data_IF_745674479961
#
_entry.id   IF_745674479961
#
_cell.length_a   1.000
_cell.length_b   1.000
_cell.length_c   1.000
_cell.angle_alpha   90.00
_cell.angle_beta   90.00
_cell.angle_gamma   90.00
#
_symmetry.space_group_name_H-M   'P 1'
#
loop_
_entity.id
_entity.type
_entity.pdbx_description
1 polymer ?
#
# COMPACT_ATOMS: atom_id res chain seq x y z
N UNK A 1 -2.74 20.37 23.71
CA UNK A 1 -3.17 19.49 22.96
C UNK A 1 -3.29 19.64 21.37
N UNK A 2 -1.82 19.35 21.01
CA UNK A 2 -1.90 19.65 19.29
C UNK A 2 -3.04 18.55 18.65
N UNK A 3 -4.24 19.01 18.12
CA UNK A 3 -4.25 18.38 16.99
C UNK A 3 -3.66 17.34 16.20
N UNK A 4 -3.68 16.60 16.45
CA UNK A 4 -3.26 15.14 15.22
C UNK A 4 -4.34 15.93 14.29
N UNK A 5 -3.89 15.94 12.56
CA UNK A 5 -4.85 15.96 11.68
C UNK A 5 -4.86 14.60 11.80
N UNK A 6 -6.18 14.13 12.21
CA UNK A 6 -6.86 12.79 11.34
C UNK A 6 -7.47 12.85 10.13
N UNK A 7 -6.11 12.27 8.99
CA UNK A 7 -6.14 12.24 7.93
C UNK A 7 -7.15 10.81 7.88
N UNK A 8 -8.38 11.05 6.97
CA UNK A 8 -9.11 9.72 6.41
C UNK A 8 -8.64 9.06 5.52
N UNK A 9 -8.61 8.27 5.35
CA UNK A 9 -7.45 7.04 4.35
C UNK A 9 -8.47 6.80 3.18
N UNK A 10 -8.55 7.50 2.27
CA UNK A 10 -9.23 7.27 1.23
C UNK A 10 -10.14 6.25 0.65
N UNK A 11 -11.38 5.98 0.49
CA UNK A 11 -11.55 4.54 -0.24
C UNK A 11 -11.71 3.63 1.18
N UNK A 12 -10.49 3.56 2.10
CA UNK A 12 -10.88 2.80 3.07
C UNK A 12 -11.57 3.46 4.26
N UNK A 13 -11.57 4.63 4.33
CA UNK A 13 -12.54 4.95 5.65
C UNK A 13 -14.06 5.22 4.97
N UNK A 14 -14.28 4.76 3.77
CA UNK A 14 -16.05 4.68 3.55
C UNK A 14 -16.08 3.20 3.67
N UNK A 15 -15.11 2.27 4.23
CA UNK A 15 -15.26 1.10 4.62
C UNK A 15 -15.52 0.70 5.71
N UNK A 16 -14.80 1.59 6.99
CA UNK A 16 -15.21 1.61 8.25
C UNK A 16 -15.85 2.45 8.82
N UNK A 17 -16.47 2.61 10.38
CA UNK A 17 -16.71 3.44 10.84
C UNK A 17 -16.20 4.49 11.47
N UNK A 18 -15.03 4.23 12.14
CA UNK A 18 -14.09 5.19 12.67
C UNK A 18 -12.50 5.11 12.12
N UNK A 19 -12.00 6.52 12.19
CA UNK A 19 -10.90 6.76 11.49
C UNK A 19 -9.32 5.43 11.75
N UNK A 20 -8.72 5.11 10.87
CA UNK A 20 -7.90 4.55 10.57
C UNK A 20 -7.03 4.94 11.71
N UNK A 21 -6.72 4.34 12.52
CA UNK A 21 -5.08 5.08 13.74
C UNK A 21 -3.96 5.29 12.91
N UNK A 22 -3.18 6.07 13.08
CA UNK A 22 -1.74 6.42 12.37
C UNK A 22 -1.14 5.39 12.93
N UNK A 23 0.03 4.79 12.07
CA UNK A 23 0.90 3.84 12.63
C UNK A 23 0.24 2.67 12.59
N UNK A 24 -0.40 2.48 11.83
CA UNK A 24 -1.69 1.38 11.29
C UNK A 24 -0.64 0.42 10.32
N UNK A 25 -0.75 -0.63 10.11
CA UNK A 25 -0.24 -2.18 9.20
C UNK A 25 -1.47 -2.05 8.33
N UNK A 26 -2.11 -1.88 7.00
CA UNK A 26 -2.69 -2.87 6.20
C UNK A 26 -2.23 -3.51 5.65
N UNK A 27 -3.02 -4.71 5.30
CA UNK A 27 -2.65 -6.12 4.15
C UNK A 27 -3.84 -6.00 3.48
N UNK A 28 -3.61 -5.64 1.89
CA UNK A 28 -4.70 -5.43 0.94
C UNK A 28 -4.61 -7.21 0.24
N UNK A 29 -5.14 -8.03 0.22
CA UNK A 29 -5.01 -9.37 -0.33
C UNK A 29 -5.78 -8.89 -1.67
N UNK A 30 -5.07 -9.20 -2.58
CA UNK A 30 -5.54 -8.71 -4.03
C UNK A 30 -5.91 -9.82 -4.89
N UNK A 31 -7.14 -10.41 -5.71
CA UNK A 31 -7.11 -10.58 -7.08
C UNK A 31 -6.12 -10.19 -8.02
N UNK A 32 -5.51 -10.35 -8.78
CA UNK A 32 -4.59 -10.25 -9.61
C UNK A 32 -5.60 -9.68 -10.94
N UNK A 33 -6.55 -9.63 -10.97
CA UNK A 33 -7.85 -9.20 -12.05
C UNK A 33 -8.78 -8.52 -11.63
N UNK A 34 -8.33 -7.99 -10.55
CA UNK A 34 -8.75 -7.04 -9.59
C UNK A 34 -8.51 -5.59 -9.83
N UNK A 35 -8.95 -4.70 -9.61
CA UNK A 35 -8.68 -3.26 -9.65
C UNK A 35 -7.37 -2.81 -8.26
N UNK A 36 -6.72 -3.58 -7.67
CA UNK A 36 -6.06 -3.33 -6.50
C UNK A 36 -4.94 -2.28 -6.95
N UNK A 37 -4.47 -1.90 -8.40
CA UNK A 37 -3.55 -0.70 -8.94
C UNK A 37 -4.06 0.67 -8.81
N UNK A 38 -5.21 0.61 -9.48
CA UNK A 38 -6.42 1.80 -9.87
C UNK A 38 -6.68 2.29 -7.85
N UNK A 39 -7.09 1.55 -7.34
CA UNK A 39 -7.45 1.56 -5.92
C UNK A 39 -6.65 2.33 -4.72
N UNK A 40 -5.17 1.58 -5.07
CA UNK A 40 -3.71 2.39 -4.33
C UNK A 40 -3.69 3.84 -5.31
N UNK A 41 -3.95 3.99 -6.18
CA UNK A 41 -3.48 5.65 -7.09
C UNK A 41 -4.66 6.50 -6.48
N UNK A 42 -6.15 5.74 -6.23
CA UNK A 42 -6.59 6.72 -5.82
C UNK A 42 -6.59 7.40 -4.50
N UNK A 43 -6.20 6.22 -3.52
CA UNK A 43 -5.92 6.39 -2.18
C UNK A 43 -4.57 7.25 -2.17
N UNK A 44 -3.72 7.01 -2.73
CA UNK A 44 -2.42 8.02 -2.95
C UNK A 44 -3.08 9.54 -3.15
N UNK A 45 -3.42 9.46 -4.54
CA UNK A 45 -4.13 10.67 -4.85
C UNK A 45 -5.06 11.62 -4.00
N UNK A 46 -6.35 10.88 -3.37
CA UNK A 46 -6.76 11.63 -2.37
C UNK A 46 -6.25 12.08 -0.92
N UNK A 47 -5.06 11.30 -0.46
CA UNK A 47 -4.52 11.15 0.98
C UNK A 47 -3.40 12.70 0.33
N UNK A 48 -2.61 12.77 -1.01
CA UNK A 48 -2.26 14.06 -1.19
C UNK A 48 -2.90 15.37 -1.52
N UNK A 49 -3.96 14.99 -1.77
CA UNK A 49 -5.13 16.25 -1.90
C UNK A 49 -5.33 16.64 -0.95
N UNK A 50 -5.35 15.66 0.23
CA UNK A 50 -6.24 16.35 1.67
C UNK A 50 -4.71 16.82 2.41
N UNK A 51 -3.66 17.06 1.81
CA UNK A 51 -2.54 18.01 2.35
C UNK A 51 -1.53 16.75 3.46
N UNK A 52 -1.30 15.29 3.15
CA UNK A 52 -0.77 14.21 3.36
C UNK A 52 0.64 14.04 2.81
N UNK A 53 1.36 13.47 2.88
CA UNK A 53 2.89 12.96 1.78
C UNK A 53 2.11 11.17 2.07
N UNK A 54 2.82 11.25 0.61
CA UNK A 54 3.20 9.79 0.21
C UNK A 54 4.31 9.01 0.00
N UNK A 55 4.93 7.46 0.72
CA UNK A 55 5.81 7.19 0.13
C UNK A 55 5.28 5.72 -0.73
N UNK A 56 5.65 6.04 -2.53
CA UNK A 56 4.60 4.87 -3.10
C UNK A 56 6.12 3.67 -3.39
N UNK A 57 5.57 2.54 -2.89
CA UNK A 57 7.48 1.79 -3.17
C UNK A 57 6.60 1.04 -4.69
N UNK A 58 7.06 0.96 -5.49
CA UNK A 58 6.87 0.17 -6.85
C UNK A 58 7.58 -0.77 -6.98
N UNK A 59 7.20 -2.09 -7.26
CA UNK A 59 7.75 -3.43 -7.20
C UNK A 59 7.15 -4.25 -8.68
N UNK A 60 5.87 -3.59 -9.00
CA UNK A 60 5.55 -4.83 -10.12
C UNK A 60 5.80 -3.45 -11.42
N UNK A 61 5.70 -2.26 -11.69
CA UNK A 61 5.67 -0.98 -12.59
C UNK A 61 6.41 -0.24 -12.76
N UNK A 62 6.98 0.21 -13.64
CA UNK A 62 8.54 1.39 -13.87
C UNK A 62 7.56 2.67 -12.68
N UNK A 63 8.31 3.44 -12.14
CA UNK A 63 8.03 4.70 -11.65
C UNK A 63 7.34 5.45 -12.17
N UNK A 64 7.11 5.66 -13.95
CA UNK A 64 7.08 6.64 -14.21
C UNK A 64 5.47 6.73 -14.77
N UNK A 65 4.91 5.18 -14.81
CA UNK A 65 3.31 4.75 -14.45
C UNK A 65 2.78 5.58 -13.53
N UNK A 66 3.16 4.91 -12.31
CA UNK A 66 2.89 6.27 -11.35
C UNK A 66 2.60 7.29 -10.94
N UNK A 67 3.77 8.27 -11.99
CA UNK A 67 3.72 9.45 -11.97
C UNK A 67 2.13 9.99 -13.02
N UNK A 68 2.27 9.57 -13.83
CA UNK A 68 1.41 9.13 -15.13
C UNK A 68 -0.32 8.92 -14.73
N UNK A 69 -0.47 8.58 -13.89
CA UNK A 69 -1.64 7.99 -13.31
C UNK A 69 -1.77 9.17 -11.94
N UNK A 70 -1.34 9.31 -11.09
CA UNK A 70 -1.51 10.43 -10.56
C UNK A 70 -1.80 11.70 -11.37
N UNK A 71 -0.69 12.16 -11.77
CA UNK A 71 -1.36 13.14 -12.73
C UNK A 71 -2.49 13.34 -13.57
N UNK A 72 -3.20 11.70 -14.56
CA UNK A 72 -4.78 11.78 -15.18
C UNK A 72 -5.29 12.21 -13.27
N UNK A 73 -5.39 12.19 -12.48
CA UNK A 73 -6.24 12.21 -10.81
C UNK A 73 -6.34 13.39 -10.53
N UNK A 74 -5.28 14.50 -11.14
CA UNK A 74 -5.26 15.83 -10.80
C UNK A 74 -4.42 15.80 -9.59
N UNK A 75 -3.32 14.84 -9.68
CA UNK A 75 -2.03 15.38 -8.70
C UNK A 75 -1.05 16.52 -9.24
N UNK A 76 -0.79 17.50 -8.68
CA UNK A 76 0.46 17.96 -9.21
C UNK A 76 2.05 17.07 -8.87
N UNK A 77 2.00 16.24 -9.66
CA UNK A 77 2.89 15.29 -9.09
C UNK A 77 4.82 16.35 -9.01
N UNK A 78 5.46 16.81 -9.60
CA UNK A 78 6.12 17.51 -10.09
C UNK A 78 6.36 18.39 -8.84
N UNK A 79 5.72 18.98 -8.47
CA UNK A 79 5.39 20.24 -7.01
C UNK A 79 5.54 19.34 -6.01
N UNK A 80 5.15 18.16 -5.76
CA UNK A 80 4.98 17.23 -4.59
C UNK A 80 6.39 16.81 -4.21
N UNK A 81 6.82 15.96 -5.57
CA UNK A 81 8.02 15.56 -5.37
C UNK A 81 8.99 16.16 -5.06
N UNK A 82 9.48 17.36 -6.11
CA UNK A 82 10.20 18.93 -5.42
C UNK A 82 10.48 18.74 -3.94
N UNK A 83 8.64 19.27 -3.43
CA UNK A 83 8.72 19.30 -1.97
C UNK A 83 8.88 17.80 -0.69
N UNK A 84 9.13 17.12 -1.62
CA UNK A 84 9.55 15.45 -0.68
C UNK A 84 7.99 15.27 -0.47
N UNK A 85 7.00 15.06 -0.43
CA UNK A 85 5.66 15.11 -0.35
C UNK A 85 5.13 13.97 -1.21
N UNK A 86 5.64 13.45 -2.19
CA UNK A 86 5.49 12.64 -2.79
C UNK A 86 6.79 12.13 -2.81
N UNK A 87 6.99 10.80 -2.41
CA UNK A 87 8.32 9.56 -2.97
C UNK A 87 8.11 8.45 -3.74
N UNK A 88 8.41 8.55 -4.72
CA UNK A 88 8.58 7.04 -5.56
C UNK A 88 9.62 6.90 -5.37
N UNK A 89 9.25 4.98 -4.69
CA UNK A 89 10.65 4.39 -4.04
C UNK A 89 10.49 3.48 -5.32
N UNK A 90 11.34 3.27 -6.08
CA UNK A 90 11.89 2.40 -6.82
C UNK A 90 12.67 0.60 -6.77
N UNK A 91 11.61 -0.19 -6.47
CA UNK A 91 12.26 -1.52 -6.55
C UNK A 91 11.78 -2.46 -7.71
N UNK A 92 11.21 -1.70 -9.13
CA UNK A 92 10.63 -2.19 -9.81
C UNK A 92 12.25 -2.27 -10.93
N UNK A 93 12.91 -1.49 -11.06
CA UNK A 93 14.16 -1.42 -12.12
C UNK A 93 15.03 -2.38 -11.14
N UNK A 94 15.10 -2.46 -10.40
CA UNK A 94 16.37 -3.75 -10.01
C UNK A 94 15.77 -5.50 -10.48
N UNK A 95 14.34 -5.34 -10.23
CA UNK A 95 13.74 -6.71 -11.10
C UNK A 95 14.10 -7.21 -12.40
N UNK A 96 14.53 -6.15 -12.86
CA UNK A 96 15.11 -6.19 -14.34
C UNK A 96 16.22 -6.32 -14.75
N UNK A 97 17.65 -6.12 -14.04
CA UNK A 97 18.60 -6.47 -13.53
C UNK A 97 19.35 -5.09 -13.77
N UNK A 98 18.86 -3.58 -13.79
CA UNK A 98 19.07 -2.37 -14.14
C UNK A 98 19.52 -2.16 -13.02
N UNK A 99 20.11 -0.65 -13.25
CA UNK A 99 20.13 0.51 -11.81
C UNK A 99 19.50 1.39 -12.41
N UNK A 100 18.66 1.96 -11.03
CA UNK A 100 17.79 2.66 -11.07
C UNK A 100 18.09 4.41 -11.47
N UNK A 101 17.34 5.14 -11.88
CA UNK A 101 17.91 6.48 -11.98
C UNK A 101 17.30 7.71 -10.94
N UNK A 102 16.32 6.68 -10.34
CA UNK A 102 15.12 7.29 -9.29
C UNK A 102 16.09 7.89 -8.53
N UNK A 103 15.84 9.03 -7.44
CA UNK A 103 16.45 9.33 -6.44
C UNK A 103 16.75 8.44 -5.01
N UNK A 104 15.79 7.86 -5.21
CA UNK A 104 15.13 6.34 -4.06
C UNK A 104 14.74 5.69 -5.08
N UNK A 105 16.01 4.24 -4.47
CA UNK A 105 15.69 3.18 -4.89
C UNK A 105 15.93 1.86 -4.29
N UNK A 106 15.81 0.93 -4.11
CA UNK A 106 16.53 -0.56 -3.55
C UNK A 106 17.92 -0.91 -4.71
N UNK A 107 18.66 -1.34 -4.10
CA UNK A 107 19.97 -2.25 -4.66
C UNK A 107 19.88 -3.43 -4.88
N UNK A 108 18.67 -3.93 -3.72
CA UNK A 108 18.29 -5.42 -3.90
C UNK A 108 16.93 -5.61 -3.38
N UNK A 109 16.29 -6.79 -3.83
CA UNK A 109 14.72 -7.08 -3.15
C UNK A 109 15.31 -8.58 -2.17
N UNK A 110 16.65 -9.07 -1.79
CA UNK A 110 16.97 -9.69 -0.89
C UNK A 110 16.18 -9.32 0.75
N UNK A 111 15.58 -10.24 1.21
CA UNK A 111 15.12 -9.79 2.89
C UNK A 111 16.44 -9.62 3.85
N UNK A 112 17.44 -10.18 3.32
CA UNK A 112 18.48 -9.67 4.22
C UNK A 112 18.67 -8.42 3.92
N UNK A 113 19.05 -7.79 2.77
CA UNK A 113 19.34 -6.38 2.44
C UNK A 113 18.43 -5.52 2.78
N UNK A 114 17.44 -5.99 2.79
CA UNK A 114 15.93 -5.26 2.78
C UNK A 114 16.47 -4.82 4.59
N UNK A 115 16.20 -5.45 5.24
CA UNK A 115 16.13 -5.91 7.03
C UNK A 115 17.80 -4.93 7.19
N UNK A 116 18.65 -5.01 6.77
CA UNK A 116 19.51 -3.49 6.94
C UNK A 116 19.11 -2.50 6.87
N UNK A 117 18.91 -2.14 5.42
CA UNK A 117 18.35 -0.87 4.71
C UNK A 117 17.13 -0.28 5.91
N UNK A 118 15.97 -0.96 6.10
CA UNK A 118 15.27 -0.63 6.95
C UNK A 118 15.53 -0.44 8.63
N UNK A 119 16.29 -1.02 9.07
CA UNK A 119 16.83 -1.07 10.11
C UNK A 119 17.40 0.50 10.72
N UNK A 120 18.16 0.44 9.21
CA UNK A 120 18.73 1.68 9.34
C UNK A 120 18.76 2.76 9.27
N UNK A 121 17.34 3.38 8.73
CA UNK A 121 16.30 4.17 8.15
C UNK A 121 15.14 4.48 9.13
N UNK A 122 13.89 3.77 9.60
CA UNK A 122 13.54 3.30 10.26
C UNK A 122 13.75 4.04 11.92
N UNK A 123 14.89 3.58 12.24
CA UNK A 123 15.49 3.54 13.69
C UNK A 123 15.99 5.52 13.42
N UNK A 124 15.95 5.80 12.63
CA UNK A 124 16.48 7.57 12.42
C UNK A 124 15.55 8.26 11.88
N UNK A 125 14.58 7.72 11.74
CA UNK A 125 12.65 8.51 11.24
C UNK A 125 12.18 8.57 11.65
N UNK A 126 12.20 10.11 12.40
CA UNK A 126 11.13 11.04 12.87
C UNK A 126 9.53 10.83 12.94
N UNK A 127 8.63 10.58 13.71
CA UNK A 127 7.63 10.33 13.59
C UNK A 127 6.60 11.18 12.94
N UNK A 128 6.38 10.71 11.39
CA UNK A 128 5.29 10.95 10.73
C UNK A 128 3.99 10.61 10.38
N UNK A 129 2.83 11.09 11.16
CA UNK A 129 1.73 11.02 11.42
C UNK A 129 0.72 11.05 10.07
N UNK A 130 1.09 12.17 9.31
CA UNK A 130 0.60 12.27 7.82
C UNK A 130 1.20 11.65 6.79
N UNK A 131 2.25 10.50 6.95
CA UNK A 131 2.84 10.16 6.07
C UNK A 131 1.79 8.86 5.62
N UNK A 132 1.04 8.81 4.78
CA UNK A 132 0.95 7.12 4.04
C UNK A 132 1.79 6.60 3.54
N UNK A 133 2.34 5.47 3.14
CA UNK A 133 3.60 4.08 2.78
C UNK A 133 2.11 3.55 1.95
N UNK A 134 2.68 3.17 0.52
CA UNK A 134 1.83 2.36 -0.14
C UNK A 134 3.17 1.34 -0.97
N UNK A 135 2.81 0.11 -0.41
CA UNK A 135 3.94 -1.08 -1.40
C UNK A 135 2.48 -1.88 -1.87
N UNK A 136 2.96 -1.64 -3.87
CA UNK A 136 1.74 -2.33 -4.38
C UNK A 136 1.82 -3.57 -4.80
N UNK A 137 3.01 -4.00 -4.32
CA UNK A 137 2.79 -5.41 -4.56
C UNK A 137 4.32 -6.08 -3.60
N UNK A 138 3.91 -6.63 -2.25
CA UNK A 138 4.91 -7.55 -1.53
C UNK A 138 5.34 -9.17 -2.33
N UNK A 139 4.21 -9.09 -2.72
CA UNK A 139 4.59 -11.10 -3.21
C UNK A 139 5.65 -10.66 -4.67
N UNK A 140 6.05 -9.35 -4.86
CA UNK A 140 7.34 -9.73 -5.84
C UNK A 140 8.46 -10.22 -5.29
N UNK A 141 8.36 -10.05 -3.62
CA UNK A 141 9.65 -10.60 -2.88
C UNK A 141 9.86 -12.01 -3.01
N UNK A 142 9.03 -12.61 -3.05
CA UNK A 142 8.98 -14.14 -3.42
C UNK A 142 9.90 -14.67 -4.58
N UNK A 143 10.18 -13.94 -5.56
CA UNK A 143 10.90 -13.88 -6.53
C UNK A 143 12.24 -14.01 -6.13
N UNK A 144 13.05 -13.64 -5.07
CA UNK A 144 14.28 -13.28 -5.02
C UNK A 144 14.51 -13.70 -3.61
N UNK A 145 13.45 -14.55 -2.95
CA UNK A 145 13.62 -14.82 -1.57
C UNK A 145 12.62 -16.18 -1.34
N UNK A 146 13.44 -17.20 -0.32
CA UNK A 146 11.88 -18.20 -0.03
C UNK A 146 11.36 -17.36 0.98
N UNK A 147 10.06 -18.25 0.61
CA UNK A 147 9.08 -17.73 1.50
C UNK A 147 8.97 -16.95 3.12
N UNK A 148 10.04 -18.31 4.08
CA UNK A 148 10.16 -17.98 5.66
C UNK A 148 11.06 -16.69 5.26
N UNK A 149 11.37 -16.10 4.59
CA UNK A 149 12.38 -14.83 4.42
C UNK A 149 12.24 -13.87 4.51
N UNK A 150 11.14 -13.43 3.43
CA UNK A 150 10.61 -12.52 3.08
C UNK A 150 9.17 -12.46 4.05
N UNK A 151 8.81 -13.18 4.42
CA UNK A 151 7.67 -13.02 6.01
C UNK A 151 8.23 -12.56 6.92
N UNK A 152 9.51 -13.64 7.41
CA UNK A 152 10.31 -12.69 8.38
C UNK A 152 10.62 -11.26 8.53
N UNK A 153 11.18 -11.30 7.71
CA UNK A 153 11.28 -9.42 6.85
C UNK A 153 10.07 -8.49 7.46
N UNK A 154 9.34 -8.91 6.74
CA UNK A 154 7.45 -7.93 7.08
C UNK A 154 6.96 -8.31 8.40
N UNK A 155 7.73 -9.47 9.13
CA UNK A 155 6.98 -9.12 10.36
C UNK A 155 8.26 -8.55 11.52
N UNK A 156 9.09 -8.70 11.23
CA UNK A 156 10.15 -7.96 12.23
C UNK A 156 10.66 -6.35 11.45
N UNK A 157 10.28 -6.19 10.32
CA UNK A 157 10.78 -4.69 9.98
C UNK A 157 9.66 -3.94 9.48
N UNK A 158 8.90 -4.47 8.47
CA UNK A 158 8.21 -3.91 7.65
C UNK A 158 6.54 -3.24 7.90
N UNK A 159 6.09 -4.16 8.89
CA UNK A 159 4.79 -4.18 9.87
C UNK A 159 5.23 -3.11 11.42
N UNK A 160 6.49 -3.91 11.31
CA UNK A 160 6.44 -2.64 12.58
C UNK A 160 7.07 -1.38 12.49
N UNK A 161 7.66 -0.78 11.32
CA UNK A 161 8.07 0.22 10.76
C UNK A 161 7.09 1.26 10.95
N UNK A 162 5.92 0.76 10.56
CA UNK A 162 4.46 1.45 10.85
C UNK A 162 4.13 2.45 11.64
N UNK A 163 4.45 1.35 12.95
CA UNK A 163 4.16 1.92 14.62
C UNK A 163 5.01 2.41 14.87
N UNK A 164 6.70 2.28 14.76
CA UNK A 164 7.39 3.14 14.88
C UNK A 164 7.67 4.89 14.56
N UNK A 165 7.72 4.41 13.41
CA UNK A 165 7.26 6.00 12.91
C UNK A 165 6.14 6.81 12.69
N UNK A 166 4.72 5.90 13.28
CA UNK A 166 3.67 6.45 13.13
C UNK A 166 2.99 7.09 11.92
N UNK A 167 3.76 6.41 10.72
CA UNK A 167 3.49 6.26 9.19
C UNK A 167 2.51 5.23 8.92
N UNK A 168 0.89 5.39 7.89
CA UNK A 168 0.06 4.35 7.99
C UNK A 168 0.79 3.78 6.48
N UNK A 169 1.01 2.29 6.95
CA UNK A 169 1.30 1.50 5.78
C UNK A 169 -0.07 0.51 5.28
N UNK A 170 -0.15 0.92 3.78
CA UNK A 170 -1.01 -0.40 2.77
C UNK A 170 0.01 -1.15 2.07
N UNK A 171 -0.12 -2.44 2.00
CA UNK A 171 0.53 -3.39 1.49
C UNK A 171 -0.31 -4.38 0.36
N UNK A 172 -0.26 -3.97 -0.60
CA UNK A 172 -0.98 -5.42 -1.91
C UNK A 172 -0.23 -6.87 -1.31
N UNK A 173 -0.74 -7.49 -1.56
CA UNK A 173 -0.02 -9.16 -1.13
C UNK A 173 -1.37 -9.92 -2.31
N UNK A 174 -0.89 -10.71 -3.15
CA UNK A 174 -1.52 -11.36 -4.40
C UNK A 174 -2.18 -12.54 -3.79
N UNK A 175 -3.30 -12.38 -3.94
CA UNK A 175 -4.22 -13.58 -3.07
C UNK A 175 -4.04 -15.34 -3.88
N UNK A 176 -4.25 -16.14 -3.17
CA UNK A 176 -3.48 -17.53 -3.92
C UNK A 176 -1.89 -17.72 -4.30
N UNK A 177 -1.28 -16.96 -3.90
CA UNK A 177 -0.03 -17.42 -4.37
C UNK A 177 1.15 -17.80 -3.46
N UNK A 178 0.54 -17.59 -1.98
CA UNK A 178 1.60 -17.90 -0.89
C UNK A 178 0.67 -19.26 -0.32
N UNK A 179 1.85 -19.74 0.56
CA UNK A 179 1.14 -20.58 1.44
C UNK A 179 -0.02 -20.35 2.65
N UNK A 180 -0.68 -20.85 2.77
CA UNK A 180 -1.26 -20.47 3.61
C UNK A 180 -0.55 -19.76 5.24
N UNK A 181 0.09 -20.62 5.30
CA UNK A 181 1.01 -20.30 6.44
C UNK A 181 1.17 -18.64 6.46
N UNK A 182 2.30 -18.40 5.44
CA UNK A 182 2.22 -16.77 4.86
C UNK A 182 1.29 -15.91 4.94
N UNK A 183 0.22 -16.11 4.54
CA UNK A 183 -0.81 -15.34 4.69
C UNK A 183 -1.63 -15.14 6.34
N UNK A 184 -1.59 -16.50 7.26
CA UNK A 184 -2.14 -16.22 8.68
C UNK A 184 -0.87 -15.62 9.44
N UNK A 185 -0.05 -15.32 9.30
CA UNK A 185 1.36 -14.89 9.71
C UNK A 185 1.28 -13.08 9.96
N UNK A 186 0.75 -13.19 8.07
CA UNK A 186 0.98 -11.66 7.28
C UNK A 186 -0.18 -11.23 8.51
N UNK A 187 -1.87 -11.77 8.55
CA UNK A 187 -2.87 -11.32 9.29
C UNK A 187 -2.44 -11.03 10.45
N UNK A 188 -2.18 -11.92 11.04
CA UNK A 188 -1.81 -11.97 12.71
C UNK A 188 -1.05 -10.67 13.01
N UNK A 189 -0.44 -10.17 12.27
CA UNK A 189 1.11 -9.27 12.73
C UNK A 189 -0.18 -8.17 12.07
N UNK A 190 -0.83 -7.74 10.79
CA UNK A 190 -1.10 -6.22 10.81
C UNK A 190 -2.53 -6.21 11.32
N UNK A 191 -2.28 -4.73 11.61
CA UNK A 191 -3.93 -4.05 12.28
C UNK A 191 -5.17 -4.07 11.08
N UNK A 192 -5.11 -4.25 10.12
CA UNK A 192 -6.32 -4.85 9.26
C UNK A 192 -6.33 -5.75 7.76
N UNK A 193 -6.86 -6.26 7.02
CA UNK A 193 -6.93 -7.16 5.99
C UNK A 193 -7.82 -6.81 5.75
N UNK A 194 -7.82 -6.48 4.28
CA UNK A 194 -8.69 -5.65 3.48
C UNK A 194 -8.56 -6.71 2.02
N UNK A 195 -9.98 -7.08 1.72
CA UNK A 195 -9.73 -8.17 0.43
C UNK A 195 -10.21 -7.10 -1.48
N UNK A 196 -9.51 -7.75 -2.14
CA UNK A 196 -9.98 -7.27 -3.72
C UNK A 196 -10.27 -8.26 -4.24
N UNK A 197 -11.60 -8.40 -5.40
CA UNK A 197 -11.51 -9.58 -5.73
C UNK A 197 -12.26 -9.12 -7.32
N UNK A 198 -12.15 -9.67 -8.17
CA UNK A 198 -12.94 -10.01 -9.69
C UNK A 198 -13.51 -10.88 -9.04
N UNK A 199 -15.17 -10.51 -9.01
CA UNK A 199 -16.28 -11.24 -9.51
C UNK A 199 -16.83 -11.93 -11.12
N UNK A 200 -17.02 -12.60 -11.04
CA UNK A 200 -17.27 -12.94 -12.87
C UNK A 200 -18.20 -13.84 -13.02
N UNK A 201 -19.00 -13.93 -11.82
CA UNK A 201 -20.15 -14.42 -11.58
C UNK A 201 -21.69 -13.98 -12.04
N UNK A 202 -21.35 -12.62 -12.02
CA UNK A 202 -21.99 -11.74 -12.60
C UNK A 202 -21.77 -11.30 -14.18
N UNK A 203 -22.54 -10.93 -15.05
CA UNK A 203 -21.98 -10.36 -16.17
C UNK A 203 -23.23 -8.81 -16.37
N UNK A 204 -22.58 -7.47 -16.02
CA UNK A 204 -20.38 -7.61 -16.72
C UNK A 204 -19.67 -8.36 -15.21
N UNK A 205 -18.66 -8.43 -15.28
CA UNK A 205 -18.19 -8.71 -13.86
C UNK A 205 -17.85 -7.50 -13.13
N UNK A 206 -18.17 -8.11 -11.81
CA UNK A 206 -18.11 -6.70 -10.72
C UNK A 206 -16.50 -7.01 -10.03
N UNK A 207 -15.59 -5.69 -9.98
CA UNK A 207 -14.58 -5.22 -8.50
C UNK A 207 -15.67 -5.41 -7.25
N UNK A 208 -14.76 -5.98 -6.61
CA UNK A 208 -15.37 -6.23 -5.55
C UNK A 208 -14.20 -5.71 -3.87
N UNK A 209 -14.62 -5.34 -2.93
CA UNK A 209 -13.89 -4.56 -1.91
C UNK A 209 -14.56 -4.88 -0.37
N UNK A 210 -13.96 -5.22 0.44
CA UNK A 210 -13.88 -5.70 1.61
C UNK A 210 -13.14 -5.28 2.58
N UNK A 211 -13.77 -5.32 3.98
CA UNK A 211 -12.59 -4.88 4.90
C UNK A 211 -13.12 -6.61 5.96
N UNK A 212 -11.78 -7.62 5.81
CA UNK A 212 -12.01 -8.72 6.39
C UNK A 212 -12.14 -8.95 7.76
N UNK A 213 -10.74 -8.19 8.11
CA UNK A 213 -10.56 -7.61 9.88
C UNK A 213 -10.16 -6.26 10.00
N UNK A 214 -10.40 -5.94 11.07
CA UNK A 214 -9.94 -4.24 11.27
C UNK A 214 -9.58 -4.36 12.91
N UNK A 215 -7.96 -3.86 13.77
CA UNK A 215 -8.37 -3.67 14.67
C UNK A 215 -8.87 -1.88 15.44
N UNK A 216 -9.23 -2.16 16.16
CA UNK A 216 -9.04 -0.72 16.85
C UNK A 216 -9.89 0.39 15.56
N UNK A 217 -11.09 -0.37 14.91
CA UNK A 217 -11.48 0.47 14.33
C UNK A 217 -13.07 -0.55 13.82
N UNK A 218 -14.32 0.14 13.84
CA UNK A 218 -15.54 -0.73 13.24
C UNK A 218 -15.43 -0.65 12.05
N UNK A 219 -15.97 -1.60 11.29
CA UNK A 219 -16.33 -1.86 10.08
C UNK A 219 -17.31 -2.46 9.50
N UNK A 220 -17.51 -2.22 8.42
CA UNK A 220 -18.75 -3.39 7.93
C UNK A 220 -17.69 -4.70 6.85
N UNK A 221 -18.04 -5.96 6.94
CA UNK A 221 -17.67 -6.99 6.76
C UNK A 221 -18.27 -7.06 4.97
N UNK A 222 -19.15 -6.29 4.56
CA UNK A 222 -19.96 -6.77 3.73
C UNK A 222 -18.90 -6.57 2.17
N UNK A 223 -19.27 -7.30 1.46
CA UNK A 223 -18.96 -6.83 -0.26
C UNK A 223 -19.07 -5.35 -0.45
N UNK A 224 -18.50 -4.68 -1.09
CA UNK A 224 -18.73 -3.39 -1.70
C UNK A 224 -18.54 -3.69 -3.24
N UNK A 225 -19.23 -3.05 -4.13
CA UNK A 225 -19.08 -2.80 -5.45
C UNK A 225 -18.03 -1.71 -5.84
N UNK A 226 -17.22 -1.88 -6.44
CA UNK A 226 -15.78 -0.44 -6.65
C UNK A 226 -16.59 -0.19 -8.54
N UNK A 227 -16.43 1.45 -8.61
CA UNK A 227 -16.82 1.67 -9.75
C UNK A 227 -15.65 2.70 -9.78
N UNK A 228 -15.28 2.13 -11.53
CA UNK A 228 -14.02 3.12 -12.28
C UNK A 228 -14.52 4.06 -12.74
N UNK A 229 -14.45 5.63 -12.51
CA UNK A 229 -14.14 6.58 -13.57
C UNK A 229 -13.25 6.49 -14.62
N UNK A 230 -13.30 7.90 -14.85
CA UNK A 230 -13.40 7.91 -16.49
C UNK A 230 -11.68 8.12 -16.34
N UNK A 231 -10.79 8.68 -15.24
CA UNK A 231 -9.62 8.67 -14.29
C UNK A 231 -8.68 7.96 -14.36
N UNK A 232 -9.66 6.54 -14.15
CA UNK A 232 -9.26 5.47 -13.41
C UNK A 232 -9.10 5.51 -11.95
N UNK A 233 -10.03 6.43 -11.13
CA UNK A 233 -10.48 7.05 -10.36
C UNK A 233 -11.47 5.75 -9.23
N UNK A 234 -11.20 5.38 -8.37
CA UNK A 234 -11.81 4.18 -7.71
C UNK A 234 -12.84 4.71 -6.84
N UNK A 235 -14.32 4.43 -6.85
CA UNK A 235 -15.47 4.94 -5.62
C UNK A 235 -16.27 3.30 -5.47
N UNK A 236 -16.30 3.46 -4.16
CA UNK A 236 -17.64 2.72 -3.64
C UNK A 236 -18.97 2.59 -4.32
N UNK A 237 -19.55 1.78 -5.14
CA UNK A 237 -20.85 1.95 -5.83
C UNK A 237 -21.78 2.60 -4.52
N UNK A 238 -22.53 3.47 -4.69
CA UNK A 238 -23.72 3.82 -3.95
C UNK A 238 -24.62 3.08 -3.76
#
# INVERSE_FOLDING_TARGET
MEGHLILRVPLINDLVTDPVPAGSALAVEFDPSSQWYAASMTIAAGWLKAGGAVTYSVNAQPPESIRTQLRRLGVDVDALEKDERLVIFDGYTITLGRKSSEKYATQSLKAADLSITYSREVMRAEPMPELLSIIDNVSTLARFNEERAWVEFLLARGIPSAFLTKSTTIAGIISGLHSDSAYRQLEAAVDGVIELKLDTTSDPPRNLIRIRSMRNARFDGRWRELQIGENFDVKLKQ
#
